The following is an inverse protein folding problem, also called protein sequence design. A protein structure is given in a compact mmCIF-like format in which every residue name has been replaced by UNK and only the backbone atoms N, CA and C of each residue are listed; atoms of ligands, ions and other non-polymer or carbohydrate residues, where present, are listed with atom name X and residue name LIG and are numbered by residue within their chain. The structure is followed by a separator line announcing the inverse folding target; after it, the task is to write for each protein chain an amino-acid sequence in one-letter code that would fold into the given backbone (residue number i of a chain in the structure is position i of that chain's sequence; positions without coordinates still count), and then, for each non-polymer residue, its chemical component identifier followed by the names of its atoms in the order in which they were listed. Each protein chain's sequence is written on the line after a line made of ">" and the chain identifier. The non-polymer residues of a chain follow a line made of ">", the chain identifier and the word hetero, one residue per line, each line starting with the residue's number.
data_IF_631710209467
#
_entry.id   IF_631710209467
#
_cell.length_a   1.000
_cell.length_b   1.000
_cell.length_c   1.000
_cell.angle_alpha   90.00
_cell.angle_beta   90.00
_cell.angle_gamma   90.00
#
_symmetry.space_group_name_H-M   'P 1'
#
loop_
_entity.id
_entity.type
_entity.pdbx_description
1 polymer ?
#
# COMPACT_ATOMS: atom_id res chain seq x y z
N UNK A 1 25.90 -22.09 -17.26
CA UNK A 1 27.22 -22.46 -15.99
C UNK A 1 27.60 -20.88 -15.50
N UNK A 2 27.54 -20.79 -14.47
CA UNK A 2 27.46 -19.78 -13.23
C UNK A 2 26.53 -18.74 -13.71
N UNK A 3 25.77 -18.49 -12.46
CA UNK A 3 26.13 -18.65 -10.93
C UNK A 3 24.75 -18.13 -10.58
N UNK A 4 23.27 -18.40 -9.24
CA UNK A 4 23.54 -19.21 -8.25
C UNK A 4 24.64 -18.25 -7.09
N UNK A 5 24.12 -17.13 -7.01
CA UNK A 5 24.10 -16.74 -5.66
C UNK A 5 22.86 -15.26 -5.22
N UNK A 6 21.77 -15.83 -4.63
CA UNK A 6 20.99 -15.17 -3.63
C UNK A 6 20.09 -16.14 -3.34
N UNK A 7 20.90 -16.97 -2.59
CA UNK A 7 19.29 -18.01 -1.38
C UNK A 7 19.09 -17.32 0.08
N UNK A 8 17.75 -16.64 -0.36
CA UNK A 8 16.91 -15.96 0.66
C UNK A 8 17.08 -15.22 2.15
N UNK A 9 16.72 -13.98 1.69
CA UNK A 9 16.51 -12.98 2.81
C UNK A 9 15.39 -12.06 1.97
N UNK A 10 13.94 -11.97 2.75
CA UNK A 10 12.76 -11.58 2.66
C UNK A 10 12.04 -11.30 0.76
N UNK A 11 11.19 -12.32 0.90
CA UNK A 11 10.35 -12.47 0.49
C UNK A 11 9.69 -11.16 -0.94
N UNK A 12 10.06 -11.20 -1.76
CA UNK A 12 9.23 -10.03 -2.66
C UNK A 12 7.97 -10.84 -2.27
N UNK A 13 6.78 -10.26 -1.67
CA UNK A 13 5.70 -10.90 -1.27
C UNK A 13 4.87 -9.65 -2.43
N UNK A 14 4.53 -10.12 -3.44
CA UNK A 14 3.81 -10.13 -4.73
C UNK A 14 2.24 -9.15 -4.27
N UNK A 15 2.05 -8.58 -2.80
CA UNK A 15 1.22 -8.76 -2.21
C UNK A 15 0.81 -6.86 -2.43
N UNK A 16 -0.30 -6.88 -1.18
CA UNK A 16 -0.67 -5.38 -1.11
C UNK A 16 0.43 -4.62 -0.61
N UNK A 17 0.93 -3.61 -1.07
CA UNK A 17 1.58 -2.96 -0.18
C UNK A 17 1.01 -1.40 0.63
N UNK A 18 0.07 -1.13 0.17
CA UNK A 18 -0.66 -0.09 0.58
C UNK A 18 -2.43 -0.32 0.91
N UNK A 19 -3.26 -0.11 1.73
CA UNK A 19 -4.71 0.34 1.22
C UNK A 19 -5.39 1.24 2.00
N UNK A 20 -6.05 2.12 1.27
CA UNK A 20 -6.82 2.86 2.49
C UNK A 20 -8.00 3.83 1.64
N UNK A 21 -9.16 4.27 2.34
CA UNK A 21 -9.91 4.86 1.83
C UNK A 21 -9.73 6.52 1.83
N UNK A 22 -10.85 6.82 0.61
CA UNK A 22 -10.86 8.26 0.15
C UNK A 22 -12.02 8.58 -0.13
N UNK A 23 -12.53 9.59 0.03
CA UNK A 23 -13.76 10.65 -0.32
C UNK A 23 -13.32 10.90 -1.62
N UNK A 24 -12.63 11.87 -1.99
CA UNK A 24 -12.26 12.24 -3.19
C UNK A 24 -10.43 11.55 -3.52
N UNK A 25 -10.19 11.08 -4.86
CA UNK A 25 -9.27 10.84 -5.25
C UNK A 25 -7.90 11.87 -5.43
N UNK A 26 -8.81 13.05 -5.93
CA UNK A 26 -7.66 14.52 -6.16
C UNK A 26 -6.96 14.48 -4.39
N UNK A 27 -7.78 14.71 -3.34
CA UNK A 27 -7.37 15.00 -2.36
C UNK A 27 -6.57 13.84 -1.90
N UNK A 28 -6.85 12.21 -1.52
CA UNK A 28 -5.77 11.50 -1.47
C UNK A 28 -4.39 11.95 -1.47
N UNK A 29 -4.07 12.41 -3.21
CA UNK A 29 -2.46 12.48 -3.93
C UNK A 29 -2.09 13.89 -4.11
N UNK A 30 -3.34 14.68 -3.50
CA UNK A 30 -2.61 16.52 -3.36
C UNK A 30 -1.44 15.96 -2.33
N UNK A 31 0.21 16.72 -2.78
CA UNK A 31 1.25 17.01 -2.01
C UNK A 31 1.92 15.36 -1.89
N UNK A 32 1.58 14.18 -2.59
CA UNK A 32 1.96 13.10 -2.86
C UNK A 32 1.51 12.50 -1.43
N UNK A 33 1.86 10.75 -1.89
CA UNK A 33 1.25 9.81 -1.03
C UNK A 33 2.70 8.96 -0.27
N UNK A 34 2.48 9.06 1.08
CA UNK A 34 3.48 7.97 1.73
C UNK A 34 3.77 6.83 0.83
N UNK A 35 3.20 6.06 0.66
CA UNK A 35 3.08 4.98 0.08
C UNK A 35 3.96 4.53 -1.26
N UNK A 36 4.16 5.93 -2.10
CA UNK A 36 5.28 6.01 -3.18
C UNK A 36 7.04 6.14 -2.54
N UNK A 37 6.94 7.37 -1.02
CA UNK A 37 8.19 7.70 -0.64
C UNK A 37 8.68 6.01 -0.54
N UNK A 38 8.07 5.45 0.80
CA UNK A 38 8.14 3.44 1.33
C UNK A 38 8.65 3.00 -0.24
N UNK A 39 7.54 3.08 -1.39
CA UNK A 39 8.43 1.93 -2.67
C UNK A 39 9.66 2.59 -3.14
N UNK A 40 10.09 3.91 -3.04
CA UNK A 40 11.38 4.45 -3.45
C UNK A 40 12.18 4.66 -2.51
N UNK A 41 11.89 4.15 -1.05
CA UNK A 41 13.04 3.55 -0.35
C UNK A 41 13.42 2.47 -0.07
N UNK A 42 12.58 1.58 -0.53
CA UNK A 42 12.39 -0.10 -0.56
C UNK A 42 13.02 -0.41 -2.07
N UNK A 43 13.02 0.36 -3.19
CA UNK A 43 13.80 0.60 -4.32
C UNK A 43 13.03 -0.17 -5.55
N UNK A 44 11.84 -0.34 -5.35
CA UNK A 44 10.29 -0.85 -6.10
C UNK A 44 11.13 -0.82 -6.78
N UNK A 45 10.78 -1.44 -8.24
CA UNK A 45 11.08 -0.76 -10.05
C UNK A 45 8.91 0.20 -9.93
N UNK A 46 9.11 1.31 -10.43
CA UNK A 46 7.93 1.84 -10.79
C UNK A 46 7.11 1.09 -11.99
N UNK A 47 7.51 0.55 -12.93
CA UNK A 47 6.92 -0.74 -13.66
C UNK A 47 6.44 -2.17 -13.02
N UNK A 48 6.70 -2.34 -11.52
CA UNK A 48 6.36 -3.78 -11.23
C UNK A 48 5.05 -3.10 -9.93
N UNK A 49 4.45 -1.73 -9.39
CA UNK A 49 3.68 -1.22 -8.64
C UNK A 49 2.52 -0.67 -9.54
N UNK A 50 1.68 -1.07 -9.13
CA UNK A 50 0.52 -0.78 -9.69
C UNK A 50 -0.65 -0.46 -8.27
N UNK A 51 -0.97 0.75 -8.59
CA UNK A 51 -2.40 1.59 -7.72
C UNK A 51 -3.98 1.01 -8.55
N UNK A 52 -4.71 0.14 -7.88
CA UNK A 52 -6.10 0.09 -8.07
C UNK A 52 -7.13 0.67 -7.15
N UNK A 53 -8.00 1.36 -7.66
CA UNK A 53 -9.18 1.94 -7.45
C UNK A 53 -10.55 1.45 -7.09
N UNK A 54 -11.12 1.15 -6.46
CA UNK A 54 -12.49 0.21 -7.20
C UNK A 54 -13.51 1.19 -5.85
N UNK A 55 -14.28 1.60 -7.22
CA UNK A 55 -14.78 3.00 -6.80
C UNK A 55 -16.41 2.02 -5.51
N UNK A 56 -16.89 2.11 -4.50
CA UNK A 56 -18.10 2.03 -3.95
C UNK A 56 -19.08 2.73 -3.85
N UNK A 57 -20.07 2.24 -4.82
CA UNK A 57 -21.54 3.27 -4.63
C UNK A 57 -22.06 3.43 -3.17
N UNK A 58 -22.02 4.57 -3.17
CA UNK A 58 -22.15 5.51 -1.69
C UNK A 58 -23.46 4.83 -0.99
N UNK A 59 -22.88 3.61 -0.62
CA UNK A 59 -24.07 2.95 0.67
C UNK A 59 -24.11 4.46 2.14
N UNK A 60 -24.67 5.33 2.34
CA UNK A 60 -25.00 6.42 3.04
C UNK A 60 -23.96 5.88 4.17
N UNK A 61 -23.40 5.28 4.93
CA UNK A 61 -22.51 4.92 5.73
C UNK A 61 -20.93 4.79 6.02
N UNK A 62 -20.79 5.72 6.57
CA UNK A 62 -19.17 6.31 6.64
C UNK A 62 -17.97 5.24 7.38
N UNK A 63 -19.11 4.69 8.49
CA UNK A 63 -19.08 3.94 9.23
C UNK A 63 -18.39 2.63 8.54
N UNK A 64 -19.21 1.83 7.17
CA UNK A 64 -18.96 0.53 6.38
C UNK A 64 -17.71 1.31 6.32
N UNK A 65 -17.13 2.03 5.31
CA UNK A 65 -16.05 1.75 4.58
C UNK A 65 -14.61 2.04 5.56
N UNK A 66 -14.91 2.67 6.82
CA UNK A 66 -13.66 2.74 7.77
C UNK A 66 -13.88 1.18 8.46
N UNK A 67 -15.25 0.31 8.34
CA UNK A 67 -14.35 -1.24 9.10
C UNK A 67 -14.01 -1.66 7.97
N UNK A 68 -14.41 -1.63 6.73
CA UNK A 68 -13.96 -2.52 5.44
C UNK A 68 -12.71 -2.13 5.49
N UNK A 69 -11.91 -1.43 5.57
CA UNK A 69 -10.73 -0.74 5.87
C UNK A 69 -9.83 -1.50 6.63
N UNK A 70 -10.58 -1.15 8.29
CA UNK A 70 -9.98 -1.91 9.13
C UNK A 70 -9.84 -3.66 9.26
N UNK A 71 -10.95 -4.24 8.37
CA UNK A 71 -10.26 -5.56 8.24
C UNK A 71 -9.60 -5.81 7.45
N UNK A 72 -9.21 -5.12 5.87
CA UNK A 72 -8.38 -5.69 5.20
C UNK A 72 -7.04 -5.65 5.78
N UNK A 73 -6.35 -4.13 6.70
CA UNK A 73 -5.70 -3.71 7.13
C UNK A 73 -5.83 -4.84 8.12
N UNK A 74 -6.36 -5.58 9.36
CA UNK A 74 -6.05 -6.72 10.00
C UNK A 74 -5.57 -7.80 9.30
N UNK A 75 -6.39 -8.05 7.98
CA UNK A 75 -6.42 -9.00 7.42
C UNK A 75 -4.79 -9.60 6.33
N UNK A 76 -4.42 -8.34 5.83
CA UNK A 76 -3.26 -8.21 4.78
C UNK A 76 -2.21 -7.42 5.65
N UNK A 77 -2.38 -7.36 6.68
CA UNK A 77 -1.20 -6.16 7.63
C UNK A 77 -0.06 -5.32 6.48
N UNK A 78 -0.78 -4.73 5.49
CA UNK A 78 0.70 -4.08 4.20
C UNK A 78 1.17 -3.11 4.98
N UNK A 79 2.14 -3.31 4.44
CA UNK A 79 4.22 -3.30 4.77
C UNK A 79 3.34 -1.63 5.34
N UNK A 80 3.53 -0.67 3.89
CA UNK A 80 2.82 0.51 3.85
C UNK A 80 2.10 1.37 4.77
N UNK A 81 1.41 0.80 5.25
CA UNK A 81 0.22 1.08 6.38
C UNK A 81 0.74 1.60 7.41
N UNK A 82 1.80 0.39 8.32
CA UNK A 82 2.33 0.33 9.73
C UNK A 82 3.93 1.45 9.59
N UNK A 83 4.37 1.15 8.34
CA UNK A 83 5.52 1.82 7.94
C UNK A 83 5.47 3.72 8.78
N UNK A 84 5.87 4.05 10.36
CA UNK A 84 5.65 5.16 10.43
C UNK A 84 7.21 5.65 10.37
N UNK A 85 7.32 7.25 9.76
CA UNK A 85 8.24 7.66 9.19
C UNK A 85 9.05 7.90 10.89
N UNK A 86 10.50 7.39 10.83
CA UNK A 86 11.55 7.42 11.85
C UNK A 86 11.76 8.96 12.03
N UNK A 87 11.51 9.77 13.01
CA UNK A 87 11.70 11.13 13.24
C UNK A 87 13.09 11.22 12.82
N UNK A 88 13.38 12.16 12.25
CA UNK A 88 14.62 12.67 11.55
C UNK A 88 15.33 13.71 12.80
#
# INVERSE_FOLDING_TARGET
>A
MRSRYWTDTAKIEEGLLYIGKAKHLRDRFRGGHKAFLWGWLDRYDPDDVRVIVYPLGHFGKAGLLLELEKLILQATKPPYNVKIPKDI
#
